data_IF_675199157635
#
_entry.id   IF_675199157635
#
_cell.length_a   1.000
_cell.length_b   1.000
_cell.length_c   1.000
_cell.angle_alpha   90.00
_cell.angle_beta   90.00
_cell.angle_gamma   90.00
#
_symmetry.space_group_name_H-M   'P 1'
#
loop_
_entity.id
_entity.type
_entity.pdbx_description
1 polymer ?
#
# COMPACT_ATOMS: atom_id res chain seq x y z
N UNK A 1 -13.46 2.69 10.50
CA UNK A 1 -12.07 3.31 10.33
C UNK A 1 -11.97 4.39 9.59
N UNK A 2 -11.44 5.44 9.41
CA UNK A 2 -10.80 6.47 8.33
C UNK A 2 -9.74 6.14 7.27
N UNK A 3 -9.91 7.06 6.14
CA UNK A 3 -8.69 6.37 5.20
C UNK A 3 -7.45 6.81 6.31
N UNK A 4 -7.08 8.08 6.32
CA UNK A 4 -5.86 7.97 7.20
C UNK A 4 -5.78 7.33 8.47
N UNK A 5 -6.55 6.27 9.18
CA UNK A 5 -6.07 5.72 10.04
C UNK A 5 -5.75 4.35 9.16
N UNK A 6 -6.35 3.71 8.48
CA UNK A 6 -5.79 2.81 7.48
C UNK A 6 -4.34 3.15 7.32
N UNK A 7 -3.82 4.30 6.60
CA UNK A 7 -2.71 5.07 6.32
C UNK A 7 -1.28 4.70 6.82
N UNK A 8 -1.65 5.34 8.19
CA UNK A 8 -1.09 5.28 9.75
C UNK A 8 -0.58 3.81 10.13
N UNK A 9 -1.78 2.95 10.27
CA UNK A 9 -1.92 1.73 10.15
C UNK A 9 -0.72 0.65 9.34
N UNK A 10 -0.76 1.03 7.97
CA UNK A 10 0.25 0.59 7.10
C UNK A 10 1.61 1.00 7.09
N UNK A 11 1.80 2.06 7.73
CA UNK A 11 3.23 2.94 7.70
C UNK A 11 3.70 2.12 9.05
N UNK A 12 3.26 2.17 9.99
CA UNK A 12 3.52 1.16 11.23
C UNK A 12 3.89 -0.01 10.98
N UNK A 13 2.87 -0.77 9.86
CA UNK A 13 3.84 -2.09 9.77
C UNK A 13 4.30 -2.49 8.56
N UNK A 14 4.57 -1.43 7.69
CA UNK A 14 6.19 -1.01 6.73
C UNK A 14 6.93 -1.05 7.85
N UNK A 15 6.93 0.00 8.59
CA UNK A 15 8.00 0.19 9.35
C UNK A 15 8.85 -0.61 10.26
N UNK A 16 8.03 -2.03 10.63
CA UNK A 16 8.51 -2.96 11.80
C UNK A 16 8.79 -4.20 10.37
N UNK A 17 8.37 -4.23 8.87
CA UNK A 17 8.54 -5.04 8.10
C UNK A 17 10.26 -5.47 8.15
N UNK A 18 10.63 -6.87 8.08
CA UNK A 18 11.93 -6.96 7.88
C UNK A 18 12.79 -7.09 6.36
N UNK A 19 12.04 -6.94 5.79
CA UNK A 19 11.88 -7.64 4.08
C UNK A 19 11.10 -7.28 3.54
N UNK A 20 11.67 -7.32 1.60
CA UNK A 20 10.60 -7.15 0.61
C UNK A 20 9.03 -8.11 0.35
N UNK A 21 9.30 -9.09 0.98
CA UNK A 21 8.33 -10.32 0.90
C UNK A 21 6.92 -9.61 2.29
N UNK A 22 7.83 -9.08 3.24
CA UNK A 22 6.84 -8.55 4.36
C UNK A 22 6.00 -7.57 3.95
N UNK A 23 6.83 -6.67 3.24
CA UNK A 23 6.11 -5.25 2.67
C UNK A 23 5.40 -5.33 2.44
N UNK A 24 5.32 -6.39 0.84
CA UNK A 24 4.35 -6.84 -0.72
C UNK A 24 3.42 -7.25 0.35
N UNK A 25 3.51 -8.04 1.60
CA UNK A 25 2.14 -8.84 2.50
C UNK A 25 1.42 -7.90 2.99
N UNK A 26 2.17 -7.08 3.47
CA UNK A 26 1.05 -5.59 4.02
C UNK A 26 0.69 -5.14 2.99
N UNK A 27 0.98 -4.63 2.13
CA UNK A 27 -0.07 -3.93 1.34
C UNK A 27 -0.91 -4.56 0.39
N UNK A 28 -0.33 -6.46 0.67
CA UNK A 28 -1.80 -7.24 -0.16
C UNK A 28 -2.86 -7.41 0.24
N UNK A 29 -2.56 -7.54 2.06
CA UNK A 29 -3.36 -7.92 2.84
C UNK A 29 -4.33 -6.82 3.04
N UNK A 30 -3.76 -5.33 3.16
CA UNK A 30 -4.17 -4.13 3.42
C UNK A 30 -5.42 -3.82 2.41
N UNK A 31 -5.38 -4.33 1.24
CA UNK A 31 -6.22 -4.18 0.37
C UNK A 31 -7.22 -4.84 0.18
N UNK A 32 -6.91 -6.74 0.59
CA UNK A 32 -7.60 -7.16 0.46
C UNK A 32 -8.90 -6.75 1.53
N UNK A 33 -8.31 -6.61 2.82
CA UNK A 33 -9.13 -6.54 4.26
C UNK A 33 -10.06 -5.01 3.29
N UNK A 34 -9.52 -3.95 2.57
CA UNK A 34 -10.07 -2.95 2.66
C UNK A 34 -11.42 -3.14 1.41
N UNK A 35 -11.53 -4.38 0.93
CA UNK A 35 -12.39 -4.87 0.40
C UNK A 35 -13.25 -5.40 0.34
N UNK A 36 -12.60 -6.79 1.29
CA UNK A 36 -13.38 -7.74 2.50
C UNK A 36 -14.83 -6.82 3.01
N UNK A 37 -14.04 -5.65 3.37
CA UNK A 37 -15.21 -4.45 4.06
C UNK A 37 -15.85 -3.80 3.28
N UNK A 38 -16.61 -3.96 1.73
CA UNK A 38 -16.74 -3.71 1.02
C UNK A 38 -16.94 -2.48 0.47
N UNK A 39 -15.50 -1.72 0.61
CA UNK A 39 -14.72 -0.39 0.12
C UNK A 39 -14.71 -0.92 -1.23
N UNK A 40 -15.03 0.14 -2.06
CA UNK A 40 -15.63 0.23 -3.64
C UNK A 40 -13.49 0.43 -4.38
N UNK A 41 -13.35 0.41 -5.34
CA UNK A 41 -12.05 0.99 -5.89
C UNK A 41 -11.49 2.24 -5.77
N UNK A 42 -12.81 3.29 -5.46
CA UNK A 42 -12.31 4.75 -5.75
C UNK A 42 -11.88 4.79 -4.15
N UNK A 43 -12.33 3.99 -3.18
CA UNK A 43 -12.03 4.36 -1.23
C UNK A 43 -10.28 3.66 -1.74
N UNK A 44 -10.42 2.24 -2.25
CA UNK A 44 -8.91 1.85 -2.24
C UNK A 44 -7.97 2.61 -2.83
N UNK A 45 -8.45 3.09 -3.79
CA UNK A 45 -7.29 4.29 -4.30
C UNK A 45 -6.75 5.12 -3.58
N UNK A 46 -7.65 5.70 -2.88
CA UNK A 46 -7.85 6.87 -2.25
C UNK A 46 -6.68 6.33 -1.38
N UNK A 47 -7.33 5.56 -0.72
CA UNK A 47 -5.97 5.14 0.24
C UNK A 47 -4.22 5.11 0.05
N UNK A 48 -4.38 4.31 -1.24
CA UNK A 48 -3.40 3.92 -2.05
C UNK A 48 -2.30 5.13 -2.75
N UNK A 49 -2.85 6.20 -2.45
CA UNK A 49 -2.25 7.61 -3.18
C UNK A 49 -1.99 8.53 -2.12
N UNK A 50 -3.11 8.43 -0.95
CA UNK A 50 -2.61 9.15 0.53
C UNK A 50 -1.16 8.16 1.10
N UNK A 51 -1.53 6.88 0.68
CA UNK A 51 0.04 6.28 1.25
C UNK A 51 0.98 6.37 0.64
N UNK A 52 1.00 6.72 -1.22
CA UNK A 52 2.25 7.22 -1.91
C UNK A 52 2.82 8.32 -1.40
N UNK A 53 1.50 9.54 -0.78
CA UNK A 53 2.26 11.04 -0.79
C UNK A 53 2.90 10.75 0.79
N UNK A 54 2.42 10.24 1.67
CA UNK A 54 3.02 9.79 3.35
C UNK A 54 4.58 9.11 2.98
N UNK A 55 4.43 8.36 2.71
CA UNK A 55 6.07 7.16 2.21
C UNK A 55 6.75 7.88 1.37
N UNK A 56 6.70 9.19 0.15
CA UNK A 56 7.27 9.90 -0.15
C UNK A 56 8.01 11.05 0.84
N UNK A 57 7.22 11.78 1.87
CA UNK A 57 7.19 12.64 2.65
C UNK A 57 8.39 12.05 3.86
N UNK A 58 8.80 11.27 3.96
CA UNK A 58 9.92 10.23 5.13
C UNK A 58 10.99 10.57 4.52
N UNK A 59 11.61 11.78 5.38
CA UNK A 59 13.39 12.25 4.35
C UNK A 59 13.85 10.53 4.91
N UNK A 60 14.71 10.45 4.53
CA UNK A 60 15.78 9.30 4.75
C UNK A 60 16.77 8.99 5.64
N UNK A 61 16.89 10.60 6.40
CA UNK A 61 17.90 11.09 7.61
C UNK A 61 16.90 10.34 8.76
N UNK A 62 15.54 10.08 9.00
CA UNK A 62 15.19 9.52 10.10
C UNK A 62 14.52 8.33 9.82
N UNK A 63 15.20 7.34 9.32
CA UNK A 63 15.67 5.78 8.64
C UNK A 63 16.26 4.92 8.97
N UNK A 64 16.97 4.24 9.26
CA UNK A 64 17.68 2.96 9.06
C UNK A 64 17.66 2.68 7.39
N UNK A 65 18.92 2.33 7.23
CA UNK A 65 18.70 1.69 5.40
C UNK A 65 18.09 0.70 5.34
N UNK A 66 17.76 -0.13 5.96
CA UNK A 66 16.73 -1.07 5.83
C UNK A 66 15.17 -0.60 6.01
N UNK A 67 14.88 0.27 7.09
CA UNK A 67 13.61 0.69 6.77
C UNK A 67 13.55 1.77 5.16
N UNK A 68 14.18 2.38 4.99
CA UNK A 68 14.45 3.24 3.96
C UNK A 68 14.50 2.46 2.62
N UNK A 69 14.78 1.26 2.69
CA UNK A 69 14.55 0.30 1.51
C UNK A 69 13.25 -0.27 1.32
N UNK A 70 12.50 -0.55 2.64
CA UNK A 70 11.07 -1.20 2.68
C UNK A 70 10.12 0.12 2.40
N UNK A 71 10.17 0.98 2.49
CA UNK A 71 9.72 2.07 2.01
C UNK A 71 9.74 2.64 0.88
N UNK A 72 10.70 2.69 -0.30
CA UNK A 72 10.86 2.78 -1.19
C UNK A 72 10.41 1.45 -2.52
N UNK A 73 10.37 0.60 -1.65
CA UNK A 73 9.88 -1.20 -2.28
C UNK A 73 8.43 -1.00 -1.92
N UNK A 74 7.57 -0.51 -1.10
CA UNK A 74 6.47 -0.19 -0.86
C UNK A 74 5.98 0.85 -1.64
N UNK A 75 6.41 1.67 -2.37
CA UNK A 75 6.10 2.70 -3.24
C UNK A 75 5.82 1.66 -4.87
N UNK A 76 6.89 0.60 -4.96
CA UNK A 76 6.62 -0.02 -6.51
C UNK A 76 5.42 -0.89 -5.87
N UNK A 77 5.41 -1.18 -5.17
CA UNK A 77 3.68 -2.57 -4.83
C UNK A 77 2.81 -1.40 -4.83
N UNK A 78 2.80 -0.30 -4.72
CA UNK A 78 1.86 0.74 -4.72
C UNK A 78 0.93 0.88 -5.95
N UNK A 79 2.15 1.13 -6.76
CA UNK A 79 2.51 1.65 -7.99
C UNK A 79 1.67 0.07 -9.18
N UNK A 80 2.37 -0.93 -8.98
CA UNK A 80 1.74 -2.01 -9.32
C UNK A 80 0.65 -2.23 -9.29
N UNK A 81 -0.15 -2.08 -8.15
CA UNK A 81 -1.37 -2.35 -7.64
C UNK A 81 -2.25 -1.46 -7.97
N UNK A 82 -2.41 -0.28 -8.06
CA UNK A 82 -2.65 0.87 -8.32
C UNK A 82 -3.20 0.93 -10.02
N UNK A 83 -2.30 0.03 -10.65
CA UNK A 83 -1.99 -0.49 -12.42
C UNK A 83 -3.00 -1.15 -12.61
N UNK A 84 -3.10 -2.16 -11.48
CA UNK A 84 -4.04 -3.30 -11.51
C UNK A 84 -5.58 -2.98 -11.08
N UNK A 85 -5.89 -1.85 -10.51
CA UNK A 85 -7.32 -1.13 -10.45
C UNK A 85 -7.51 -0.56 -11.48
N UNK A 86 -6.83 0.05 -12.56
CA UNK A 86 -7.43 0.59 -14.01
C UNK A 86 -7.43 0.16 -14.65
N UNK A 87 -6.89 -1.10 -14.93
CA UNK A 87 -7.75 -2.02 -15.75
C UNK A 87 -8.65 -3.06 -15.02
N UNK A 88 -9.93 -2.70 -15.37
CA UNK A 88 -10.66 -4.02 -15.11
C UNK A 88 -10.55 -4.64 -16.18
N UNK A 89 -9.89 -6.08 -15.80
CA UNK A 89 -9.73 -7.12 -16.31
C UNK A 89 -10.59 -7.96 -16.87
N UNK A 90 -11.51 -7.62 -17.75
CA UNK A 90 -12.26 -8.06 -18.40
C UNK A 90 -12.02 -9.91 -18.46
N UNK A 91 -12.03 -10.55 -17.72
CA UNK A 91 -12.40 -12.00 -18.16
C UNK A 91 -13.51 -11.96 -18.17
N UNK A 92 -14.01 -12.20 -19.12
CA UNK A 92 -15.45 -12.19 -19.39
C UNK A 92 -15.36 -13.58 -19.97
N UNK A 93 -16.35 -14.67 -19.58
CA UNK A 93 -17.05 -15.99 -19.93
C UNK A 93 -16.28 -16.37 -21.05
N UNK A 94 -15.52 -17.79 -21.08
CA UNK A 94 -16.05 -18.90 -21.93
C UNK A 94 -15.64 -20.13 -21.10
#
# INVERSE_FOLDING_TARGET
MTIDKYVATIIEQIRVAKNNAEVKDVIQVSVNNMREKKKNGFIVQRCLNKLETALEGIPPLECSSEQWSCYRFALICIRDTSVKQVTPDQKKIL
#
